data_IF_554206466214
#
_entry.id   IF_554206466214
#
_cell.length_a   1.000
_cell.length_b   1.000
_cell.length_c   1.000
_cell.angle_alpha   90.00
_cell.angle_beta   90.00
_cell.angle_gamma   90.00
#
_symmetry.space_group_name_H-M   'P 1'
#
loop_
_entity.id
_entity.type
_entity.pdbx_description
1 polymer ?
#
# COMPACT_ATOMS: atom_id res chain seq x y z
N UNK A 1 40.75 -15.34 17.39
CA UNK A 1 39.75 -14.42 18.16
C UNK A 1 38.68 -15.11 17.28
N UNK A 2 38.16 -15.76 16.91
CA UNK A 2 36.71 -16.23 16.01
C UNK A 2 35.28 -15.22 17.15
N UNK A 3 35.43 -15.10 18.38
CA UNK A 3 34.56 -14.07 18.61
C UNK A 3 34.04 -12.84 17.58
N UNK A 4 35.34 -12.04 17.55
CA UNK A 4 34.52 -10.70 16.97
C UNK A 4 34.14 -10.83 15.56
N UNK A 5 34.16 -11.71 14.73
CA UNK A 5 33.84 -12.45 13.57
C UNK A 5 32.95 -12.34 13.54
N UNK A 6 32.36 -13.46 14.67
CA UNK A 6 31.33 -14.18 14.97
C UNK A 6 30.37 -13.20 15.50
N UNK A 7 30.31 -12.23 15.92
CA UNK A 7 29.67 -10.55 16.76
C UNK A 7 29.40 -9.87 15.29
N UNK A 8 30.56 -9.78 14.18
CA UNK A 8 30.16 -8.65 13.13
C UNK A 8 29.25 -9.28 12.34
N UNK A 9 29.00 -11.04 12.19
CA UNK A 9 28.04 -11.81 11.28
C UNK A 9 26.76 -11.96 12.02
N UNK A 10 26.69 -11.95 13.02
CA UNK A 10 25.52 -11.57 13.98
C UNK A 10 24.70 -10.37 13.67
N UNK A 11 25.85 -8.85 13.82
CA UNK A 11 25.02 -7.88 13.59
C UNK A 11 25.04 -7.99 12.13
N UNK A 12 25.40 -8.20 11.25
CA UNK A 12 24.52 -7.99 9.46
C UNK A 12 23.56 -8.65 9.45
N UNK A 13 23.50 -9.93 10.35
CA UNK A 13 21.99 -11.01 10.08
C UNK A 13 20.90 -10.20 10.81
N UNK A 14 21.31 -9.31 11.85
CA UNK A 14 19.95 -8.43 12.25
C UNK A 14 19.65 -7.55 11.78
N UNK A 15 20.73 -6.63 10.50
CA UNK A 15 20.34 -5.23 9.93
C UNK A 15 19.52 -6.12 8.97
N UNK A 16 19.93 -7.41 8.16
CA UNK A 16 19.34 -8.15 7.36
C UNK A 16 18.10 -8.40 7.52
N UNK A 17 18.00 -8.79 8.70
CA UNK A 17 15.82 -9.60 8.90
C UNK A 17 15.43 -8.23 9.13
N UNK A 18 15.95 -6.86 9.93
CA UNK A 18 15.31 -5.44 9.69
C UNK A 18 14.90 -5.08 9.23
N UNK A 19 15.99 -4.70 7.77
CA UNK A 19 15.20 -4.56 6.32
C UNK A 19 14.27 -5.04 6.16
N UNK A 20 14.39 -6.54 5.52
CA UNK A 20 13.75 -7.33 5.45
C UNK A 20 12.49 -7.29 5.87
N UNK A 21 12.08 -7.17 7.31
CA UNK A 21 10.85 -6.91 8.24
C UNK A 21 10.07 -5.08 7.39
N UNK A 22 11.07 -4.30 7.36
CA UNK A 22 10.49 -3.08 6.82
C UNK A 22 10.06 -3.09 5.51
N UNK A 23 10.62 -3.99 4.32
CA UNK A 23 10.25 -4.09 2.90
C UNK A 23 9.12 -5.07 3.18
N UNK A 24 8.85 -6.03 3.75
CA UNK A 24 7.58 -6.22 4.12
C UNK A 24 6.36 -5.79 3.95
N UNK A 25 6.34 -4.53 4.61
CA UNK A 25 5.44 -3.50 3.91
C UNK A 25 5.42 -2.75 2.99
N UNK A 26 6.02 -3.20 1.87
CA UNK A 26 5.48 -3.04 0.73
C UNK A 26 3.87 -3.61 0.45
N UNK A 27 3.36 -2.48 -0.43
CA UNK A 27 2.38 -2.40 -1.20
C UNK A 27 1.63 -3.58 -1.12
N UNK A 28 0.27 -4.39 -1.03
CA UNK A 28 0.93 -5.52 -1.81
C UNK A 28 0.37 -5.82 -3.41
N UNK A 29 0.87 -6.98 -3.76
CA UNK A 29 0.79 -6.78 -5.19
C UNK A 29 -0.97 -6.77 -5.44
N UNK A 30 -1.21 -6.37 -7.15
CA UNK A 30 -2.39 -6.04 -7.46
C UNK A 30 -3.42 -7.18 -7.67
N UNK A 31 -4.38 -7.26 -7.21
CA UNK A 31 -5.43 -8.52 -7.24
C UNK A 31 -5.33 -8.93 -8.58
N UNK A 32 -5.11 -10.46 -9.20
CA UNK A 32 -6.02 -10.66 -10.39
C UNK A 32 -7.29 -10.02 -10.85
N UNK A 33 -7.57 -10.27 -11.65
CA UNK A 33 -9.18 -9.82 -12.22
C UNK A 33 -10.21 -10.47 -11.25
N UNK A 34 -10.10 -11.97 -11.41
CA UNK A 34 -11.16 -12.64 -10.84
C UNK A 34 -11.16 -12.70 -9.54
N UNK A 35 -9.67 -12.23 -8.54
CA UNK A 35 -10.03 -11.98 -6.85
C UNK A 35 -10.60 -10.62 -7.09
N UNK A 36 -10.05 -9.97 -8.11
CA UNK A 36 -11.11 -8.50 -7.43
C UNK A 36 -12.46 -8.46 -7.80
N UNK A 37 -12.99 -9.47 -8.72
CA UNK A 37 -14.59 -9.26 -8.60
C UNK A 37 -15.01 -10.00 -7.67
N UNK A 38 -14.26 -11.10 -7.40
CA UNK A 38 -14.97 -11.97 -6.32
C UNK A 38 -14.85 -11.04 -4.76
N UNK A 39 -13.71 -10.02 -4.73
CA UNK A 39 -13.75 -9.26 -3.36
C UNK A 39 -14.88 -7.93 -3.85
N UNK A 40 -15.34 -7.38 -4.55
CA UNK A 40 -16.04 -6.58 -5.11
C UNK A 40 -17.54 -7.27 -4.85
N UNK A 41 -18.01 -8.36 -5.02
CA UNK A 41 -19.19 -9.13 -5.04
C UNK A 41 -19.25 -9.43 -3.31
N UNK A 42 -18.23 -9.65 -2.64
CA UNK A 42 -18.64 -9.82 -1.06
C UNK A 42 -18.27 -8.64 -0.17
N UNK A 43 -17.36 -7.32 -1.15
CA UNK A 43 -17.65 -6.14 -0.24
C UNK A 43 -19.11 -5.75 -0.35
N UNK A 44 -19.39 -5.89 -1.65
CA UNK A 44 -21.11 -5.05 -1.88
C UNK A 44 -22.38 -6.06 -1.15
N UNK A 45 -21.83 -7.21 -0.92
CA UNK A 45 -22.98 -8.26 0.42
C UNK A 45 -22.34 -7.37 1.79
N UNK A 46 -21.64 -6.42 2.15
CA UNK A 46 -20.96 -6.21 3.57
C UNK A 46 -19.96 -6.44 4.08
N UNK A 47 -19.49 -7.54 3.68
CA UNK A 47 -17.87 -7.97 4.19
C UNK A 47 -16.60 -7.25 4.03
N UNK A 48 -16.69 -6.74 4.95
CA UNK A 48 -15.69 -5.46 6.00
C UNK A 48 -14.11 -6.26 5.55
N UNK A 49 -14.22 -7.22 5.35
CA UNK A 49 -12.32 -7.80 5.36
C UNK A 49 -12.15 -7.51 4.15
N UNK A 50 -13.22 -7.94 2.96
CA UNK A 50 -13.11 -7.78 1.22
C UNK A 50 -13.13 -6.14 0.94
N UNK A 51 -13.61 -5.37 1.62
CA UNK A 51 -13.72 -3.97 1.47
C UNK A 51 -12.23 -3.47 1.65
N UNK A 52 -11.56 -3.99 2.78
CA UNK A 52 -10.11 -3.82 3.91
C UNK A 52 -8.86 -3.99 2.22
N UNK A 53 -9.37 -5.49 2.10
CA UNK A 53 -8.66 -5.79 0.51
C UNK A 53 -8.46 -5.38 -0.19
N UNK A 54 -9.64 -4.81 -0.81
CA UNK A 54 -9.24 -4.07 -1.69
C UNK A 54 -8.91 -2.63 -1.88
N UNK A 55 -9.01 -1.92 -0.41
CA UNK A 55 -8.26 -1.09 -0.48
C UNK A 55 -6.71 -1.02 0.34
N UNK A 56 -6.74 -1.66 0.86
CA UNK A 56 -4.74 -2.30 0.48
C UNK A 56 -4.10 -2.30 -1.03
N UNK A 57 -4.89 -3.30 -0.86
CA UNK A 57 -4.65 -3.14 -2.79
C UNK A 57 -4.43 -2.09 -3.46
N UNK A 58 -5.29 -1.43 -3.06
CA UNK A 58 -5.96 -0.27 -4.39
C UNK A 58 -4.69 1.12 -3.86
N UNK A 59 -4.36 1.26 -2.36
CA UNK A 59 -3.42 2.14 -2.24
C UNK A 59 -2.28 2.59 -2.53
N UNK A 60 -1.82 1.26 -3.26
CA UNK A 60 -0.73 1.71 -4.22
C UNK A 60 -0.65 2.29 -5.43
N UNK A 61 -1.97 2.42 -5.98
CA UNK A 61 -2.94 3.47 -7.09
C UNK A 61 -2.87 5.44 -6.40
N UNK A 62 -2.80 5.14 -4.95
CA UNK A 62 -3.02 6.19 -3.95
C UNK A 62 -1.69 7.10 -4.10
N UNK A 63 -0.46 5.86 -3.99
CA UNK A 63 0.57 6.60 -3.57
C UNK A 63 1.29 7.20 -4.95
N UNK A 64 1.37 6.16 -5.92
CA UNK A 64 1.29 7.01 -7.36
C UNK A 64 0.55 8.16 -7.32
N UNK A 65 -0.49 8.88 -7.52
CA UNK A 65 -1.55 9.58 -7.63
C UNK A 65 -0.73 11.21 -7.06
N UNK A 66 -0.30 10.70 -5.55
CA UNK A 66 0.17 11.50 -4.60
C UNK A 66 1.59 12.49 -5.22
N UNK A 67 2.68 11.07 -5.55
CA UNK A 67 3.42 11.57 -6.11
C UNK A 67 3.60 12.59 -7.19
N UNK A 68 2.62 12.30 -8.17
CA UNK A 68 2.12 12.44 -9.42
C UNK A 68 1.51 14.17 -9.39
N UNK A 69 0.92 14.11 -8.25
CA UNK A 69 0.35 15.48 -8.18
C UNK A 69 1.40 16.37 -7.23
N UNK A 70 2.48 15.75 -6.36
CA UNK A 70 3.60 16.30 -5.83
C UNK A 70 4.63 16.81 -7.02
N UNK A 71 4.71 16.47 -8.31
CA UNK A 71 5.54 16.88 -9.60
C UNK A 71 4.86 17.57 -9.87
N UNK A 72 3.20 18.01 -9.70
CA UNK A 72 2.92 18.82 -10.64
C UNK A 72 2.36 19.70 -10.00
N UNK A 73 3.06 21.19 -9.75
CA UNK A 73 2.29 22.49 -8.76
C UNK A 73 1.61 22.74 -8.83
N UNK A 74 0.50 22.57 -9.84
CA UNK A 74 -0.81 22.96 -10.60
C UNK A 74 -2.11 22.35 -10.47
N UNK A 75 -1.68 21.07 -10.20
CA UNK A 75 -3.17 20.28 -10.08
C UNK A 75 -2.67 19.80 -8.25
N UNK A 76 -3.10 20.73 -7.41
CA UNK A 76 -3.42 20.29 -6.40
C UNK A 76 -4.40 19.13 -5.41
N UNK A 77 -4.21 18.17 -4.58
CA UNK A 77 -5.12 16.79 -4.48
C UNK A 77 -6.50 17.06 -4.21
N UNK A 78 -6.32 18.92 -3.50
CA UNK A 78 -7.90 19.08 -2.87
C UNK A 78 -8.77 19.37 -4.28
N UNK A 79 -8.60 20.02 -5.33
CA UNK A 79 -9.19 20.34 -6.09
C UNK A 79 -10.01 19.15 -7.18
N UNK A 80 -8.71 17.95 -6.84
CA UNK A 80 -9.60 16.84 -7.30
C UNK A 80 -10.54 16.06 -6.71
N UNK A 81 -10.20 16.03 -5.77
CA UNK A 81 -11.31 15.13 -4.48
C UNK A 81 -12.77 16.19 -4.50
N UNK A 82 -12.83 17.04 -5.05
CA UNK A 82 -13.47 18.36 -5.05
C UNK A 82 -14.58 17.84 -6.16
N UNK A 83 -13.55 17.80 -7.45
CA UNK A 83 -14.25 17.61 -8.90
C UNK A 83 -14.98 15.79 -8.92
N UNK A 84 -14.45 14.54 -7.88
CA UNK A 84 -14.75 13.35 -7.54
C UNK A 84 -15.62 13.32 -7.36
N UNK A 85 -16.08 14.10 -6.14
CA UNK A 85 -17.26 14.12 -4.92
C UNK A 85 -18.55 14.48 -5.52
N UNK A 86 -18.94 14.64 -6.98
CA UNK A 86 -20.35 15.02 -6.75
C UNK A 86 -21.44 14.33 -6.43
N UNK A 87 -21.16 13.05 -6.16
CA UNK A 87 -22.00 11.74 -5.66
C UNK A 87 -21.38 11.34 -3.99
N UNK A 88 -22.69 11.95 -3.44
CA UNK A 88 -22.54 12.08 -1.89
C UNK A 88 -22.66 12.91 -0.77
N UNK A 89 -22.47 13.85 -1.02
CA UNK A 89 -23.08 14.52 0.43
C UNK A 89 -24.26 13.82 1.09
N UNK A 90 -25.15 13.74 1.73
CA UNK A 90 -26.71 14.49 2.47
C UNK A 90 -26.50 15.39 2.68
#
# INVERSE_FOLDING_TARGET
MPGMLTAMAFMVKEIIAFVSYIKNNAFPHPLSSEEEEKALKAMARGDTKARNKLIEHNLRLVAHIVNTLETQPHVGFVPIIHRLAPFGSP
#
